data_IF_415031321959
#
_entry.id   IF_415031321959
#
_cell.length_a   1.000
_cell.length_b   1.000
_cell.length_c   1.000
_cell.angle_alpha   90.00
_cell.angle_beta   90.00
_cell.angle_gamma   90.00
#
_symmetry.space_group_name_H-M   'P 1'
#
loop_
_entity.id
_entity.type
_entity.pdbx_description
1 polymer ?
#
# COMPACT_ATOMS: atom_id res chain seq x y z
N UNK A 1 28.18 3.37 -12.41
CA UNK A 1 28.42 3.30 -13.87
C UNK A 1 28.36 4.89 -15.01
N UNK A 2 29.23 5.17 -15.37
CA UNK A 2 28.81 6.31 -16.45
C UNK A 2 27.97 5.63 -17.58
N UNK A 3 26.83 6.13 -17.49
CA UNK A 3 25.93 6.22 -18.61
C UNK A 3 27.16 6.64 -20.11
N UNK A 4 26.75 5.81 -21.67
CA UNK A 4 27.20 5.91 -22.99
C UNK A 4 26.46 6.98 -23.28
N UNK A 5 27.23 8.11 -23.62
CA UNK A 5 26.84 9.67 -24.74
C UNK A 5 25.69 8.99 -25.46
N UNK A 6 26.11 8.16 -26.39
CA UNK A 6 24.57 7.30 -27.22
C UNK A 6 23.54 7.67 -26.74
N UNK A 7 23.12 6.61 -25.11
CA UNK A 7 22.12 6.57 -24.55
C UNK A 7 21.34 7.86 -23.84
N UNK A 8 22.40 8.50 -23.12
CA UNK A 8 22.27 10.40 -23.50
C UNK A 8 21.71 10.87 -24.13
N UNK A 9 22.13 10.62 -25.26
CA UNK A 9 21.51 11.37 -26.72
C UNK A 9 19.92 11.33 -26.64
N UNK A 10 19.87 9.70 -26.63
CA UNK A 10 18.70 9.01 -26.84
C UNK A 10 17.05 9.24 -25.79
N UNK A 11 18.19 9.50 -24.36
CA UNK A 11 16.90 9.66 -23.33
C UNK A 11 16.45 11.17 -23.36
N UNK A 12 17.64 11.99 -23.85
CA UNK A 12 17.59 13.86 -24.26
C UNK A 12 16.81 14.04 -25.25
N UNK A 13 16.57 13.25 -26.54
CA UNK A 13 15.35 13.33 -27.58
C UNK A 13 14.17 13.10 -27.15
N UNK A 14 13.76 11.79 -26.31
CA UNK A 14 12.27 11.35 -26.04
C UNK A 14 11.97 12.41 -25.16
N UNK A 15 12.57 12.91 -24.41
CA UNK A 15 12.19 13.55 -23.16
C UNK A 15 12.20 15.29 -23.78
N UNK A 16 12.63 15.57 -25.18
CA UNK A 16 12.05 16.97 -25.45
C UNK A 16 10.79 16.74 -26.22
N UNK A 17 10.94 15.52 -26.86
CA UNK A 17 9.85 14.49 -27.96
C UNK A 17 8.39 15.21 -26.97
N UNK A 18 8.68 14.36 -25.36
CA UNK A 18 7.65 14.22 -24.73
C UNK A 18 7.33 15.05 -23.87
N UNK A 19 7.68 15.93 -24.06
CA UNK A 19 8.06 17.29 -22.66
C UNK A 19 7.87 17.22 -21.25
N UNK A 20 9.13 15.99 -20.99
CA UNK A 20 8.98 15.40 -19.90
C UNK A 20 10.76 15.55 -19.55
N UNK A 21 10.60 16.06 -18.61
CA UNK A 21 11.54 16.90 -17.42
C UNK A 21 13.24 15.85 -18.13
N UNK A 22 14.49 15.59 -18.65
CA UNK A 22 15.28 15.24 -18.66
C UNK A 22 15.70 14.04 -17.77
N UNK A 23 15.79 14.66 -16.38
CA UNK A 23 16.10 13.85 -15.24
C UNK A 23 15.18 12.85 -14.85
N UNK A 24 13.76 13.32 -15.00
CA UNK A 24 12.55 11.97 -15.46
C UNK A 24 12.92 10.94 -16.04
N UNK A 25 13.04 11.35 -17.60
CA UNK A 25 13.21 10.28 -18.83
C UNK A 25 13.88 9.34 -17.88
N UNK A 26 15.68 9.99 -17.58
CA UNK A 26 16.97 9.38 -17.29
C UNK A 26 16.50 8.03 -16.55
N UNK A 27 15.81 8.99 -15.01
CA UNK A 27 14.95 8.03 -13.76
C UNK A 27 14.62 6.89 -14.00
N UNK A 28 13.52 7.12 -15.40
CA UNK A 28 12.53 5.90 -15.82
C UNK A 28 13.68 4.96 -16.98
N UNK A 29 14.23 5.59 -17.27
CA UNK A 29 15.17 4.68 -18.10
C UNK A 29 16.04 3.92 -17.28
N UNK A 30 17.29 4.37 -15.84
CA UNK A 30 17.48 3.57 -15.41
C UNK A 30 17.24 2.44 -15.19
N UNK A 31 15.66 2.67 -14.06
CA UNK A 31 15.07 1.83 -13.58
C UNK A 31 14.59 0.93 -14.67
N UNK A 32 14.63 1.15 -15.62
CA UNK A 32 13.99 0.10 -16.45
C UNK A 32 14.84 -0.89 -16.80
N UNK A 33 16.52 -0.45 -17.12
CA UNK A 33 17.49 -0.97 -17.03
C UNK A 33 17.56 -2.25 -16.01
N UNK A 34 17.38 -1.72 -14.90
CA UNK A 34 17.40 -2.33 -13.24
C UNK A 34 16.87 -3.48 -13.66
N UNK A 35 15.51 -3.17 -13.48
CA UNK A 35 14.29 -4.07 -13.46
C UNK A 35 13.40 -4.31 -14.21
N UNK A 36 13.85 -4.48 -15.63
CA UNK A 36 13.09 -4.82 -16.90
C UNK A 36 11.46 -4.08 -16.54
N UNK A 37 11.04 -3.39 -15.55
CA UNK A 37 9.60 -3.03 -14.59
C UNK A 37 9.67 -1.35 -15.26
N UNK A 38 8.23 -1.12 -16.18
CA UNK A 38 7.71 -0.03 -16.10
C UNK A 38 7.80 1.06 -14.89
N UNK A 39 8.78 1.86 -14.56
CA UNK A 39 8.57 2.60 -13.35
C UNK A 39 6.95 3.41 -13.12
N UNK A 40 5.98 2.94 -12.72
CA UNK A 40 4.79 3.63 -12.42
C UNK A 40 5.00 3.30 -10.99
N UNK A 41 4.00 3.73 -10.18
CA UNK A 41 4.18 4.52 -9.07
C UNK A 41 3.29 3.19 -8.34
N UNK A 42 4.13 2.56 -7.61
CA UNK A 42 3.61 1.42 -7.02
C UNK A 42 3.08 1.92 -6.07
N UNK A 43 1.59 1.40 -5.68
CA UNK A 43 0.59 2.24 -4.65
C UNK A 43 0.86 1.48 -3.43
N UNK A 44 2.01 0.23 -3.44
CA UNK A 44 2.63 -0.37 -2.16
C UNK A 44 4.00 0.65 -1.73
N UNK A 45 4.67 1.63 -2.49
CA UNK A 45 5.96 1.96 -1.99
C UNK A 45 4.99 3.77 -1.69
N UNK A 46 4.15 3.55 -1.70
CA UNK A 46 3.24 4.93 -1.48
C UNK A 46 2.24 4.78 0.15
N UNK A 47 2.03 3.25 -0.12
CA UNK A 47 0.66 2.78 1.51
C UNK A 47 2.30 3.60 2.72
N UNK A 48 1.24 3.96 3.69
CA UNK A 48 1.99 4.66 4.36
C UNK A 48 2.49 3.79 5.50
N UNK A 49 2.46 4.88 6.87
CA UNK A 49 2.90 3.25 8.26
C UNK A 49 2.30 2.32 8.07
N UNK A 50 2.99 0.71 7.64
CA UNK A 50 2.12 -0.34 8.02
C UNK A 50 1.27 -0.25 9.20
N UNK A 51 0.16 -0.98 8.83
CA UNK A 51 -0.70 -1.07 9.85
C UNK A 51 0.20 -1.85 10.74
N UNK A 52 -0.24 -1.25 12.22
CA UNK A 52 0.17 -2.11 13.59
C UNK A 52 -0.94 -3.57 13.81
N UNK A 53 -1.96 -3.75 12.85
CA UNK A 53 -2.81 -4.93 12.64
C UNK A 53 -2.15 -5.80 11.78
N UNK A 54 -1.97 -7.03 12.68
CA UNK A 54 -1.27 -8.26 12.09
C UNK A 54 -2.30 -9.26 11.37
N UNK A 55 -1.88 -10.32 10.63
CA UNK A 55 -2.47 -11.26 10.35
C UNK A 55 -3.12 -12.17 11.37
N UNK A 56 -2.89 -12.18 12.27
CA UNK A 56 -3.31 -12.63 13.76
C UNK A 56 -4.35 -12.17 14.21
N UNK A 57 -4.31 -10.48 14.26
CA UNK A 57 -5.32 -9.56 14.77
C UNK A 57 -6.51 -9.25 13.81
N UNK A 58 -6.12 -9.30 12.53
CA UNK A 58 -7.59 -10.01 11.06
C UNK A 58 -7.73 -10.80 11.50
N UNK A 59 -7.71 -12.13 11.78
CA UNK A 59 -8.08 -13.34 11.78
C UNK A 59 -9.32 -13.27 13.08
N UNK A 60 -8.79 -12.50 14.30
CA UNK A 60 -9.61 -12.55 15.30
C UNK A 60 -10.62 -11.40 15.41
N UNK A 61 -10.56 -10.49 14.54
CA UNK A 61 -11.21 -9.31 13.90
C UNK A 61 -12.49 -10.12 13.33
N UNK A 62 -11.99 -10.71 12.86
CA UNK A 62 -13.21 -11.54 11.55
C UNK A 62 -14.00 -12.66 12.38
N UNK A 63 -13.29 -13.41 13.49
CA UNK A 63 -14.37 -14.32 14.34
C UNK A 63 -15.06 -13.56 14.80
N UNK A 64 -14.42 -12.47 15.42
CA UNK A 64 -15.33 -11.14 16.89
C UNK A 64 -16.33 -10.60 15.80
N UNK A 65 -16.24 -10.23 14.37
CA UNK A 65 -17.28 -9.98 14.31
C UNK A 65 -18.48 -10.44 13.23
N UNK A 66 -18.34 -11.77 13.15
CA UNK A 66 -18.94 -12.77 12.46
C UNK A 66 -19.73 -12.78 14.11
N UNK A 67 -19.25 -12.96 14.43
CA UNK A 67 -20.25 -13.22 16.32
C UNK A 67 -21.20 -12.58 16.27
N UNK A 68 -20.69 -11.74 16.45
CA UNK A 68 -21.92 -9.94 16.65
C UNK A 68 -21.35 -9.08 15.81
N UNK A 69 -22.12 -8.68 14.91
CA UNK A 69 -21.59 -7.79 14.20
C UNK A 69 -22.15 -6.51 14.36
N UNK A 70 -23.05 -6.63 15.59
CA UNK A 70 -22.82 -5.47 15.85
C UNK A 70 -22.45 -4.59 17.06
N UNK A 71 -21.30 -4.61 17.62
CA UNK A 71 -20.32 -4.35 18.16
C UNK A 71 -19.74 -2.93 17.72
N UNK A 72 -19.55 -2.62 18.66
CA UNK A 72 -18.82 -0.72 18.60
C UNK A 72 -17.30 -0.65 18.65
N UNK A 73 -17.12 0.23 17.95
CA UNK A 73 -15.43 0.46 18.02
C UNK A 73 -14.86 0.51 19.00
N UNK A 74 -15.42 0.82 20.40
CA UNK A 74 -15.12 0.61 22.14
C UNK A 74 -14.65 -0.89 22.24
N UNK A 75 -15.95 -1.58 22.48
CA UNK A 75 -16.00 -2.78 22.64
C UNK A 75 -14.70 -3.53 21.60
N UNK A 76 -14.80 -3.44 20.04
CA UNK A 76 -13.65 -3.88 19.57
C UNK A 76 -12.16 -3.76 19.82
N UNK A 77 -12.15 -2.48 20.57
CA UNK A 77 -10.56 -1.85 21.22
C UNK A 77 -10.42 -2.86 22.47
N UNK A 78 -11.68 -2.65 23.33
CA UNK A 78 -11.36 -3.41 24.65
C UNK A 78 -10.63 -4.70 24.61
N UNK A 79 -11.68 -5.71 23.46
CA UNK A 79 -11.12 -7.04 22.80
C UNK A 79 -9.68 -7.02 22.55
N UNK A 80 -9.56 -5.96 21.86
CA UNK A 80 -8.16 -6.14 20.81
C UNK A 80 -7.39 -6.16 21.91
N UNK A 81 -7.40 -5.18 23.05
CA UNK A 81 -6.15 -5.32 24.06
C UNK A 81 -5.91 -5.86 25.15
N UNK A 82 -7.31 -6.45 25.45
CA UNK A 82 -7.38 -7.96 26.11
C UNK A 82 -6.66 -8.89 25.58
N UNK A 83 -7.23 -9.53 24.55
CA UNK A 83 -6.43 -10.57 24.01
C UNK A 83 -4.90 -10.70 23.45
N UNK A 84 -4.49 -9.38 23.29
CA UNK A 84 -2.81 -9.26 22.69
C UNK A 84 -2.07 -8.27 23.42
N UNK A 85 -1.84 -8.86 24.67
CA UNK A 85 -1.00 -8.25 25.24
C UNK A 85 0.01 -7.00 25.18
N UNK A 86 -0.01 -6.05 25.51
CA UNK A 86 0.98 -4.84 25.00
C UNK A 86 0.09 -4.25 23.40
N UNK A 87 -0.89 -4.63 22.89
CA UNK A 87 -1.08 -4.13 21.92
C UNK A 87 -1.67 -3.17 22.06
N UNK A 88 -2.16 -2.14 21.28
CA UNK A 88 -2.24 -0.76 21.41
C UNK A 88 -3.48 0.28 20.08
N UNK A 89 -4.60 0.44 20.09
CA UNK A 89 -4.85 0.65 18.28
C UNK A 89 -6.06 2.43 18.73
N UNK A 90 -5.43 3.15 17.93
CA UNK A 90 -6.82 4.22 18.40
C UNK A 90 -7.75 3.99 17.61
N UNK A 91 -8.89 4.54 18.00
CA UNK A 91 -10.09 4.50 17.48
C UNK A 91 -10.70 4.93 15.57
N UNK A 92 -9.37 5.44 15.04
CA UNK A 92 -9.16 6.20 14.06
C UNK A 92 -8.81 5.02 13.30
N UNK A 93 -7.73 4.58 13.57
CA UNK A 93 -7.14 3.40 12.79
C UNK A 93 -7.68 2.09 12.78
N UNK A 94 -8.36 1.82 13.95
CA UNK A 94 -10.04 0.71 13.45
C UNK A 94 -10.73 1.30 12.78
N UNK A 95 -11.40 2.01 12.96
CA UNK A 95 -12.36 2.79 11.66
C UNK A 95 -11.52 2.53 10.52
N UNK A 96 -10.63 3.01 10.23
CA UNK A 96 -10.09 3.20 8.95
C UNK A 96 -9.83 1.89 8.38
N UNK A 97 -8.99 1.09 9.39
CA UNK A 97 -9.04 -0.66 8.92
C UNK A 97 -10.14 -1.30 8.83
N UNK A 98 -11.00 -1.09 9.59
CA UNK A 98 -12.27 -1.61 8.74
C UNK A 98 -13.24 -1.47 8.51
N UNK A 99 -12.73 -0.17 7.69
CA UNK A 99 -13.49 0.50 5.53
C UNK A 99 -12.82 -0.44 4.99
N UNK A 100 -11.31 -0.24 5.28
CA UNK A 100 -10.60 -0.67 3.87
C UNK A 100 -10.90 -2.18 4.15
N UNK A 101 -10.83 -3.08 5.09
CA UNK A 101 -10.84 -4.51 4.78
C UNK A 101 -12.20 -5.08 4.48
N UNK A 102 -13.27 -4.23 4.75
CA UNK A 102 -14.73 -4.18 4.25
C UNK A 102 -14.73 -4.26 2.87
N UNK A 103 -13.91 -3.13 2.25
CA UNK A 103 -14.03 -2.79 1.12
C UNK A 103 -13.62 -4.11 0.03
N UNK A 104 -12.96 -4.80 0.95
CA UNK A 104 -11.77 -6.27 0.19
C UNK A 104 -12.56 -7.23 -0.65
N UNK A 105 -14.00 -7.34 0.61
CA UNK A 105 -14.94 -8.32 0.73
C UNK A 105 -15.81 -8.03 -0.55
N UNK A 106 -16.03 -7.42 -0.99
CA UNK A 106 -16.90 -6.42 -1.72
C UNK A 106 -16.48 -7.21 -3.32
N UNK A 107 -15.01 -7.28 -3.34
CA UNK A 107 -14.19 -7.17 -4.88
C UNK A 107 -14.55 -8.79 -5.17
N UNK A 108 -14.49 -9.85 -4.57
CA UNK A 108 -14.06 -11.24 -4.76
C UNK A 108 -15.82 -12.04 -5.23
N UNK A 109 -16.65 -11.07 -4.98
CA UNK A 109 -17.74 -11.57 -5.45
C UNK A 109 -18.40 -11.00 -6.98
N UNK A 110 -17.62 -10.51 -7.07
CA UNK A 110 -17.66 -9.89 -8.87
C UNK A 110 -16.54 -10.48 -9.90
N UNK A 111 -16.47 -11.92 -9.71
CA UNK A 111 -15.83 -12.50 -11.35
C UNK A 111 -16.87 -13.91 -11.63
#
# INVERSE_FOLDING_TARGET
MLEKPEERGLVAKVARHLNINYRTALRWWNHYKETEAIPYRKSEENSGPKSSLTTKHNEYLQSLLDNDPQLFSDDIMESLTEQFEGFTISKSQLNNHLRNHNAHHYQEAII
#
